data_IF_734134957629
#
_entry.id   IF_734134957629
#
_cell.length_a   1.000
_cell.length_b   1.000
_cell.length_c   1.000
_cell.angle_alpha   90.00
_cell.angle_beta   90.00
_cell.angle_gamma   90.00
#
_symmetry.space_group_name_H-M   'P 1'
#
loop_
_entity.id
_entity.type
_entity.pdbx_description
1 polymer ?
#
# COMPACT_ATOMS: atom_id res chain seq x y z
N UNK A 1 8.30 5.94 16.16
CA UNK A 1 7.46 5.84 16.72
C UNK A 1 6.02 6.86 16.85
N UNK A 2 6.00 8.23 16.40
CA UNK A 2 4.71 9.05 16.92
C UNK A 2 4.22 8.59 15.31
N UNK A 3 4.73 8.78 14.24
CA UNK A 3 4.20 8.56 12.82
C UNK A 3 3.21 7.18 12.72
N UNK A 4 3.58 5.94 13.20
CA UNK A 4 3.23 4.46 13.29
C UNK A 4 2.32 4.70 14.30
N UNK A 5 2.30 4.85 15.58
CA UNK A 5 1.01 5.05 16.37
C UNK A 5 0.10 5.90 15.97
N UNK A 6 0.14 7.00 15.21
CA UNK A 6 -1.02 7.86 14.51
C UNK A 6 -1.84 7.00 13.10
N UNK A 7 -0.65 6.76 12.49
CA UNK A 7 -1.19 5.51 11.16
C UNK A 7 -2.30 4.45 11.61
N UNK A 8 -1.54 3.66 12.82
CA UNK A 8 -2.22 2.35 13.33
C UNK A 8 -3.87 2.93 13.92
N UNK A 9 -4.02 4.09 14.36
CA UNK A 9 -4.83 4.87 15.05
C UNK A 9 -6.00 4.91 14.32
N UNK A 10 -5.79 5.48 12.81
CA UNK A 10 -6.31 5.55 11.69
C UNK A 10 -6.88 4.37 11.24
N UNK A 11 -6.08 3.34 10.78
CA UNK A 11 -6.73 1.77 10.57
C UNK A 11 -7.37 1.64 11.61
N UNK A 12 -7.09 1.74 12.70
CA UNK A 12 -8.58 1.03 13.95
C UNK A 12 -9.91 1.79 13.72
N UNK A 13 -9.73 3.05 13.42
CA UNK A 13 -11.09 4.15 13.71
C UNK A 13 -11.78 3.59 11.98
N UNK A 14 -10.75 3.01 11.49
CA UNK A 14 -11.59 2.72 10.37
C UNK A 14 -11.92 1.41 10.34
N UNK A 15 -11.42 0.25 10.35
CA UNK A 15 -11.58 -1.00 10.80
C UNK A 15 -13.40 -1.00 11.88
N UNK A 16 -12.79 -0.39 13.36
CA UNK A 16 -14.07 -0.42 14.21
C UNK A 16 -15.42 0.50 13.44
N UNK A 17 -15.25 1.45 12.44
CA UNK A 17 -16.37 1.70 11.43
C UNK A 17 -17.12 0.62 10.52
N UNK A 18 -16.96 -0.46 10.60
CA UNK A 18 -16.97 -2.26 9.77
C UNK A 18 -16.27 -2.08 8.42
N UNK A 19 -14.96 -1.40 8.21
CA UNK A 19 -14.43 -1.70 7.36
C UNK A 19 -13.61 -2.44 6.50
N UNK A 20 -13.26 -3.59 5.99
CA UNK A 20 -12.17 -4.97 5.82
C UNK A 20 -11.16 -4.04 5.62
N UNK A 21 -10.12 -4.11 6.14
CA UNK A 21 -8.72 -3.49 6.02
C UNK A 21 -7.52 -5.01 5.79
N UNK A 22 -7.19 -4.50 5.02
CA UNK A 22 -6.01 -4.49 4.58
C UNK A 22 -4.57 -4.13 4.36
N UNK A 23 -3.62 -3.97 4.99
CA UNK A 23 -2.21 -3.00 4.97
C UNK A 23 -1.28 -3.82 4.67
N UNK A 24 -0.64 -3.42 3.05
CA UNK A 24 0.35 -3.40 2.80
C UNK A 24 1.71 -2.35 2.65
N UNK A 25 2.60 -3.11 3.20
CA UNK A 25 3.66 -2.13 3.91
C UNK A 25 5.18 -2.23 2.98
N UNK A 26 5.84 -1.12 2.56
CA UNK A 26 7.24 -1.28 2.09
C UNK A 26 7.99 -1.55 3.60
N UNK A 27 9.48 -1.73 2.41
CA UNK A 27 10.48 -1.86 3.51
C UNK A 27 11.81 -0.75 3.35
N UNK A 28 11.42 0.38 1.94
CA UNK A 28 12.47 1.37 1.84
C UNK A 28 12.84 2.55 2.74
N UNK A 29 12.88 2.21 4.19
CA UNK A 29 12.70 3.03 5.14
C UNK A 29 13.85 2.63 6.27
N UNK A 30 14.36 0.81 5.90
CA UNK A 30 15.56 0.26 6.61
C UNK A 30 16.24 -0.17 5.22
N UNK A 31 15.58 -0.30 4.14
CA UNK A 31 16.69 -1.10 3.10
C UNK A 31 15.99 -0.53 1.75
N UNK A 32 16.48 -0.23 0.36
CA UNK A 32 16.30 0.41 -0.40
C UNK A 32 17.11 -0.55 -1.55
N UNK A 33 16.75 -1.31 -2.38
CA UNK A 33 17.98 -2.06 -3.36
C UNK A 33 18.17 -1.10 -4.15
N UNK A 34 17.82 -0.61 -4.77
CA UNK A 34 17.67 0.24 -5.85
C UNK A 34 18.77 1.56 -5.54
N UNK A 35 19.52 1.79 -4.70
CA UNK A 35 20.27 2.41 -4.19
C UNK A 35 21.86 1.25 -4.07
N UNK A 36 21.63 0.64 -3.35
CA UNK A 36 22.48 -0.25 -3.00
C UNK A 36 22.73 -1.50 -4.60
N UNK A 37 21.97 -2.02 -5.72
CA UNK A 37 22.02 -1.98 -7.11
C UNK A 37 23.68 -1.77 -7.52
N UNK A 38 23.73 0.33 -7.09
CA UNK A 38 24.53 1.16 -7.86
C UNK A 38 25.59 0.91 -7.58
N UNK A 39 25.87 0.51 -5.67
CA UNK A 39 27.26 0.06 -5.52
C UNK A 39 27.94 -1.30 -5.82
N UNK A 40 27.05 -2.46 -6.40
CA UNK A 40 27.24 -3.92 -7.59
C UNK A 40 26.84 -4.95 -5.90
N UNK A 41 26.15 -4.34 -5.51
CA UNK A 41 24.95 -5.35 -4.97
C UNK A 41 23.93 -6.10 -6.19
N UNK A 42 23.69 -7.32 -5.84
CA UNK A 42 22.98 -8.41 -6.67
C UNK A 42 21.52 -7.75 -6.66
N UNK A 43 21.10 -7.72 -7.47
CA UNK A 43 19.60 -6.92 -7.73
C UNK A 43 18.81 -8.04 -6.96
N UNK A 44 18.81 -9.41 -7.16
CA UNK A 44 18.29 -10.26 -6.19
C UNK A 44 18.32 -10.65 -4.57
N UNK A 45 19.85 -10.32 -4.48
CA UNK A 45 19.74 -10.31 -2.80
C UNK A 45 19.03 -9.02 -2.61
N UNK A 46 18.87 -8.04 -3.21
CA UNK A 46 18.47 -6.51 -3.14
C UNK A 46 17.23 -6.58 -2.46
N UNK A 47 16.44 -7.23 -3.39
CA UNK A 47 14.93 -7.18 -3.64
C UNK A 47 14.95 -8.48 -2.29
N UNK A 48 15.36 -9.49 -1.86
CA UNK A 48 15.13 -10.43 -0.95
C UNK A 48 15.13 -9.48 0.34
N UNK A 49 16.18 -8.61 0.61
CA UNK A 49 16.38 -7.94 1.93
C UNK A 49 15.57 -6.98 1.92
N UNK A 50 15.35 -6.28 0.92
CA UNK A 50 14.12 -5.48 0.81
C UNK A 50 12.60 -6.02 1.28
N UNK A 51 12.12 -7.48 1.03
CA UNK A 51 11.31 -8.07 1.54
C UNK A 51 11.12 -8.68 2.96
N UNK A 52 12.53 -8.52 3.22
CA UNK A 52 12.71 -8.74 4.78
C UNK A 52 12.77 -7.53 5.77
N UNK A 53 13.05 -6.82 4.98
CA UNK A 53 12.36 -5.02 5.81
C UNK A 53 11.21 -4.95 6.01
N UNK A 54 10.71 -5.33 4.92
CA UNK A 54 8.68 -5.41 5.06
C UNK A 54 8.82 -5.78 5.93
N UNK A 55 8.96 -7.46 6.12
CA UNK A 55 8.58 -7.91 7.56
C UNK A 55 8.36 -7.14 8.88
N UNK A 56 9.99 -6.63 9.17
CA UNK A 56 10.43 -6.05 10.17
C UNK A 56 9.43 -4.57 10.44
N UNK A 57 8.80 -4.41 9.30
CA UNK A 57 8.13 -2.99 9.38
C UNK A 57 6.87 -3.60 9.60
N UNK A 58 6.35 -4.53 9.40
CA UNK A 58 4.59 -5.36 9.65
C UNK A 58 4.18 -5.76 10.76
N UNK A 59 5.89 -6.17 11.47
CA UNK A 59 5.82 -6.71 13.03
C UNK A 59 5.35 -5.81 13.86
N UNK A 60 6.24 -4.69 13.28
CA UNK A 60 6.21 -3.15 14.25
C UNK A 60 4.72 -2.38 13.83
N UNK A 61 4.31 -2.49 12.94
CA UNK A 61 3.05 -2.45 12.72
C UNK A 61 1.66 -3.31 13.09
N UNK A 62 1.98 -4.54 13.35
CA UNK A 62 1.31 -5.25 14.56
C UNK A 62 1.30 -4.79 15.70
N UNK A 63 2.57 -4.51 16.32
CA UNK A 63 2.36 -4.32 17.85
C UNK A 63 1.69 -3.30 18.36
N UNK A 64 1.81 -1.99 17.07
CA UNK A 64 1.53 -0.69 17.06
C UNK A 64 -0.43 -1.17 17.35
N UNK A 65 -0.50 -1.79 16.53
CA UNK A 65 -2.09 -1.51 16.15
C UNK A 65 -2.84 -2.76 17.24
N UNK A 66 -2.25 -3.98 17.86
CA UNK A 66 -2.06 -3.87 18.69
C UNK A 66 -2.35 -3.79 19.97
N UNK A 67 -1.21 -3.01 20.58
CA UNK A 67 -1.41 -2.22 21.36
C UNK A 67 -2.85 -0.87 21.90
N UNK A 68 -3.19 -0.89 20.73
CA UNK A 68 -4.58 0.23 20.69
C UNK A 68 -6.13 -0.79 20.88
N UNK A 69 -5.84 -2.24 21.11
CA UNK A 69 -6.60 -3.33 20.55
C UNK A 69 -7.02 -3.78 19.70
N UNK A 70 -6.36 -3.69 18.18
CA UNK A 70 -6.62 -4.56 17.13
C UNK A 70 -6.28 -5.23 17.28
N UNK A 71 -6.93 -6.38 16.75
CA UNK A 71 -6.73 -7.83 15.80
C UNK A 71 -6.51 -8.17 14.65
N UNK A 72 -4.96 -8.38 14.99
CA UNK A 72 -3.93 -8.51 13.67
C UNK A 72 -3.35 -9.77 13.18
N UNK A 73 -3.40 -9.90 12.02
CA UNK A 73 -2.25 -10.89 11.38
C UNK A 73 -1.41 -10.46 10.20
N UNK A 74 -0.42 -10.78 10.55
CA UNK A 74 0.88 -10.70 9.59
C UNK A 74 0.93 -12.01 8.92
N UNK A 75 1.39 -11.86 7.60
CA UNK A 75 0.98 -12.84 6.25
C UNK A 75 1.91 -12.45 5.21
N UNK A 76 3.04 -13.13 5.54
CA UNK A 76 4.12 -13.55 4.76
C UNK A 76 3.79 -14.26 3.02
N UNK A 77 4.57 -13.53 1.98
CA UNK A 77 4.76 -13.93 0.59
C UNK A 77 5.89 -15.02 0.93
N UNK A 78 6.95 -15.03 1.90
CA UNK A 78 7.90 -15.58 1.56
C UNK A 78 7.78 -16.93 3.43
N UNK A 79 8.36 -17.65 3.30
CA UNK A 79 7.72 -18.63 4.48
C UNK A 79 9.07 -18.21 5.26
N UNK A 80 8.26 -17.39 6.45
CA UNK A 80 9.12 -16.94 7.82
C UNK A 80 8.33 -17.45 8.84
N UNK A 81 7.78 -19.30 9.00
CA UNK A 81 6.75 -19.67 10.10
C UNK A 81 6.34 -19.10 11.55
N UNK A 82 8.28 -19.12 11.69
CA UNK A 82 8.01 -18.70 13.34
C UNK A 82 8.22 -17.37 13.56
N UNK A 83 7.90 -16.68 12.40
CA UNK A 83 7.43 -15.24 12.73
C UNK A 83 5.90 -14.42 12.37
N UNK A 84 5.85 -15.08 11.72
CA UNK A 84 4.62 -15.05 10.91
C UNK A 84 3.82 -15.93 9.89
N UNK A 85 2.29 -15.46 9.75
CA UNK A 85 1.45 -16.76 8.71
C UNK A 85 2.11 -16.69 7.17
N UNK A 86 2.41 -17.79 6.86
CA UNK A 86 2.38 -17.85 5.40
C UNK A 86 0.99 -17.27 4.67
N UNK A 87 1.40 -16.28 3.45
CA UNK A 87 0.01 -15.87 2.88
C UNK A 87 -0.68 -16.98 2.20
N UNK A 88 -2.13 -17.35 2.66
CA UNK A 88 -3.35 -18.19 1.53
C UNK A 88 -4.04 -16.91 2.04
N UNK A 89 -4.82 -17.34 0.17
CA UNK A 89 -5.30 -16.14 0.10
C UNK A 89 -6.80 -16.16 0.65
N UNK A 90 -7.40 -17.43 0.87
CA UNK A 90 -8.58 -17.98 1.93
C UNK A 90 -8.48 -17.58 2.93
N UNK A 91 -7.06 -17.43 3.67
CA UNK A 91 -7.00 -17.58 4.95
C UNK A 91 -6.86 -16.11 5.44
N UNK A 92 -6.40 -15.20 3.84
CA UNK A 92 -6.16 -13.34 4.36
C UNK A 92 -7.41 -13.25 4.12
N UNK A 93 -8.77 -13.77 3.39
CA UNK A 93 -10.06 -13.16 3.37
C UNK A 93 -11.08 -13.91 4.33
N UNK A 94 -11.23 -14.65 5.17
CA UNK A 94 -11.23 -15.26 6.48
C UNK A 94 -10.71 -14.83 7.54
N UNK A 95 -9.60 -13.92 7.93
CA UNK A 95 -8.93 -13.16 8.93
C UNK A 95 -9.71 -12.09 8.35
N UNK A 96 -10.25 -11.38 7.52
CA UNK A 96 -11.14 -10.02 6.67
C UNK A 96 -12.23 -10.20 7.68
N UNK A 97 -12.82 -10.91 6.89
CA UNK A 97 -14.50 -11.37 7.14
C UNK A 97 -14.47 -11.67 8.87
N UNK A 98 -13.96 -11.87 9.46
CA UNK A 98 -13.12 -11.78 10.68
C UNK A 98 -13.28 -10.81 11.42
N UNK A 99 -13.22 -9.48 10.84
CA UNK A 99 -12.89 -7.86 11.36
C UNK A 99 -11.57 -7.98 12.09
N UNK A 100 -10.64 -8.72 11.39
CA UNK A 100 -9.04 -8.82 11.53
C UNK A 100 -7.82 -7.79 10.64
N UNK A 101 -7.49 -7.32 10.94
CA UNK A 101 -6.91 -6.36 10.12
C UNK A 101 -5.66 -7.35 9.81
N UNK A 102 -4.99 -7.37 8.33
CA UNK A 102 -4.48 -8.40 7.38
C UNK A 102 -3.44 -7.32 7.59
N UNK A 103 -1.97 -7.37 7.82
CA UNK A 103 -0.84 -6.66 7.24
C UNK A 103 0.35 -8.12 6.35
N UNK A 104 -0.04 -7.50 4.64
CA UNK A 104 0.74 -8.31 4.08
C UNK A 104 2.14 -7.94 4.18
N UNK A 105 3.45 -8.56 3.84
CA UNK A 105 4.58 -8.70 3.84
C UNK A 105 5.27 -9.32 2.87
N UNK A 106 6.86 -9.05 2.76
CA UNK A 106 7.40 -9.65 1.63
C UNK A 106 7.17 -9.01 -0.03
N UNK A 107 6.31 -8.36 -0.30
CA UNK A 107 5.63 -8.03 -1.27
C UNK A 107 5.04 -9.02 -1.92
N UNK A 108 5.77 -9.20 -3.19
CA UNK A 108 5.03 -10.27 -3.89
C UNK A 108 5.26 -11.75 -3.80
N UNK A 109 6.60 -11.83 -2.69
CA UNK A 109 7.58 -12.74 -2.64
C UNK A 109 8.62 -13.09 -3.68
N UNK A 110 8.81 -12.29 -4.58
CA UNK A 110 9.26 -12.60 -6.26
C UNK A 110 10.33 -11.47 -6.00
N UNK A 111 11.57 -11.15 -6.69
CA UNK A 111 12.55 -10.23 -6.53
C UNK A 111 11.78 -9.30 -8.37
N UNK A 112 12.45 -8.34 -8.75
CA UNK A 112 12.05 -7.35 -9.77
C UNK A 112 10.62 -7.03 -9.53
N UNK A 113 10.21 -7.36 -8.50
CA UNK A 113 8.46 -6.25 -8.30
C UNK A 113 8.41 -5.29 -7.04
N UNK A 114 7.57 -4.10 -7.27
CA UNK A 114 7.66 -3.32 -6.11
C UNK A 114 6.38 -3.55 -4.95
N UNK A 115 6.47 -2.72 -4.16
CA UNK A 115 5.65 -2.74 -3.24
C UNK A 115 4.12 -2.62 -3.77
N UNK A 116 4.31 -1.07 -4.40
CA UNK A 116 3.34 -1.40 -5.50
C UNK A 116 2.30 -2.07 -6.19
N UNK A 117 3.23 -3.28 -6.93
CA UNK A 117 2.88 -4.12 -7.88
C UNK A 117 2.42 -5.07 -6.35
N UNK A 118 2.77 -5.54 -5.39
CA UNK A 118 2.43 -6.26 -4.61
C UNK A 118 1.07 -5.73 -3.63
N UNK A 119 0.77 -4.38 -3.36
CA UNK A 119 -0.41 -4.13 -3.08
C UNK A 119 -1.60 -4.11 -3.99
N UNK A 120 -1.39 -3.74 -5.37
CA UNK A 120 -2.18 -4.30 -6.52
C UNK A 120 -2.52 -5.42 -6.27
N UNK A 121 -1.84 -6.70 -6.32
CA UNK A 121 -1.86 -7.91 -6.66
C UNK A 121 -2.64 -8.59 -5.11
N UNK A 122 -2.21 -7.69 -4.17
CA UNK A 122 -2.89 -8.19 -2.85
C UNK A 122 -4.53 -7.70 -2.70
N UNK A 123 -4.62 -6.72 -3.21
CA UNK A 123 -6.44 -6.04 -3.48
C UNK A 123 -7.04 -6.80 -4.52
N UNK A 124 -6.56 -7.39 -5.33
CA UNK A 124 -7.52 -8.49 -6.61
C UNK A 124 -7.26 -9.85 -5.95
N UNK A 125 -6.29 -9.95 -5.25
CA UNK A 125 -6.84 -11.45 -4.54
C UNK A 125 -7.73 -11.59 -3.19
N UNK A 126 -7.60 -10.43 -2.60
CA UNK A 126 -8.84 -10.39 -1.50
C UNK A 126 -10.31 -9.95 -1.48
N UNK A 127 -10.01 -9.38 -2.76
CA UNK A 127 -11.60 -8.63 -3.94
C UNK A 127 -11.64 -7.15 -3.00
N UNK A 128 -10.61 -6.58 -3.01
CA UNK A 128 -10.46 -5.31 -2.15
C UNK A 128 -11.95 -4.12 -3.16
N UNK A 129 -12.28 -3.39 -2.49
CA UNK A 129 -13.35 -2.63 -3.36
C UNK A 129 -12.51 -1.01 -3.80
N UNK A 130 -11.47 -0.78 -3.12
CA UNK A 130 -10.52 0.15 -3.33
C UNK A 130 -9.38 0.13 -2.47
N UNK A 131 -7.93 0.47 -3.29
CA UNK A 131 -6.84 0.39 -2.89
C UNK A 131 -6.69 1.94 -2.88
N UNK A 132 -6.08 2.11 -1.50
CA UNK A 132 -5.36 3.25 -1.14
C UNK A 132 -3.91 3.42 -1.44
N UNK A 133 -3.53 4.39 -1.61
CA UNK A 133 -1.95 4.79 -1.95
C UNK A 133 -1.76 6.16 -0.96
N UNK A 134 -1.11 5.97 0.40
CA UNK A 134 -0.46 7.40 1.13
C UNK A 134 0.83 6.84 0.96
N UNK A 135 0.45 8.67 0.57
CA UNK A 135 1.69 9.42 0.44
C UNK A 135 2.12 10.83 0.71
N UNK A 136 3.91 11.20 0.48
CA UNK A 136 3.67 12.45 0.90
C UNK A 136 3.35 14.03 0.35
N UNK A 137 2.13 13.25 -0.90
CA UNK A 137 1.91 14.24 -1.58
C UNK A 137 0.08 13.56 -1.55
N UNK A 138 -0.70 15.30 -1.67
CA UNK A 138 -1.66 14.72 -1.87
C UNK A 138 -2.52 14.76 -3.00
N UNK A 139 -1.85 14.23 -3.94
CA UNK A 139 -2.76 13.70 -5.22
C UNK A 139 -2.28 13.34 -6.25
N UNK A 140 -1.77 13.35 -7.38
CA UNK A 140 -1.39 13.33 -8.60
C UNK A 140 -1.27 14.59 -9.21
N UNK A 141 -0.30 15.01 -9.99
CA UNK A 141 0.45 16.06 -10.33
C UNK A 141 0.40 15.97 -11.86
N UNK A 142 0.49 17.04 -12.85
CA UNK A 142 0.62 17.39 -14.20
C UNK A 142 1.90 17.14 -14.30
N UNK A 143 2.95 17.73 -13.86
CA UNK A 143 4.01 17.74 -13.33
C UNK A 143 4.58 17.85 -11.53
N UNK A 144 6.09 17.44 -11.43
CA UNK A 144 6.48 17.90 -10.09
C UNK A 144 6.45 19.00 -9.41
N UNK A 145 5.38 19.24 -8.56
CA UNK A 145 4.72 20.49 -7.75
C UNK A 145 5.85 21.01 -7.38
N UNK A 146 7.34 20.03 -6.27
CA UNK A 146 8.09 21.01 -6.27
C UNK A 146 9.17 21.51 -7.12
N UNK A 147 9.11 21.62 -8.37
CA UNK A 147 9.68 21.65 -9.47
C UNK A 147 9.07 22.89 -10.65
N UNK A 148 8.31 22.39 -10.50
CA UNK A 148 6.94 23.42 -11.40
C UNK A 148 5.57 23.98 -10.91
N UNK A 149 5.86 25.42 -10.27
CA UNK A 149 4.64 25.46 -9.74
C UNK A 149 3.59 26.05 -10.68
N UNK A 150 3.32 25.95 -11.72
CA UNK A 150 2.20 25.48 -12.74
C UNK A 150 1.35 24.44 -12.69
N UNK A 151 2.25 23.17 -11.89
CA UNK A 151 1.57 21.86 -11.88
C UNK A 151 0.32 22.01 -11.38
N UNK A 152 -0.34 21.15 -12.28
CA UNK A 152 -2.11 20.92 -11.64
C UNK A 152 -2.20 19.57 -10.85
N UNK A 153 -2.98 19.48 -10.01
CA UNK A 153 -3.58 18.53 -9.06
C UNK A 153 -4.80 17.56 -10.20
N UNK A 154 -4.41 16.44 -10.66
CA UNK A 154 -6.19 15.97 -10.90
C UNK A 154 -7.08 15.37 -9.97
N UNK A 155 -8.44 15.90 -9.93
CA UNK A 155 -8.98 14.96 -9.09
C UNK A 155 -9.59 13.75 -8.98
N UNK A 156 -9.50 13.34 -10.59
CA UNK A 156 -9.94 12.20 -11.17
C UNK A 156 -9.02 11.73 -12.34
N UNK A 157 -8.81 10.51 -12.89
CA UNK A 157 -8.08 10.27 -13.43
C UNK A 157 -8.18 8.74 -13.84
N UNK A 158 -7.94 8.28 -15.72
CA UNK A 158 -8.05 7.05 -16.03
C UNK A 158 -6.90 6.20 -16.09
N UNK A 159 -7.13 5.07 -15.68
CA UNK A 159 -5.54 4.35 -15.96
C UNK A 159 -4.98 4.62 -17.13
N UNK A 160 -5.99 4.75 -18.09
CA UNK A 160 -4.73 5.39 -19.44
C UNK A 160 -4.49 6.32 -19.09
N UNK A 161 -4.97 7.20 -19.18
CA UNK A 161 -4.52 8.58 -19.03
C UNK A 161 -3.20 8.46 -18.25
N UNK A 162 -3.15 7.65 -16.97
CA UNK A 162 -1.91 7.26 -16.38
C UNK A 162 -0.78 7.07 -16.46
N UNK A 163 -0.59 5.71 -17.84
CA UNK A 163 0.20 5.35 -18.16
C UNK A 163 0.57 6.36 -20.00
N UNK A 164 -0.29 6.52 -20.31
CA UNK A 164 0.02 6.98 -21.48
C UNK A 164 0.58 8.60 -21.48
N UNK A 165 0.50 8.99 -20.39
CA UNK A 165 1.02 10.41 -19.60
C UNK A 165 2.30 10.22 -18.65
N UNK A 166 2.23 9.16 -18.37
CA UNK A 166 4.02 8.55 -17.42
C UNK A 166 4.06 9.04 -16.19
N UNK A 167 2.59 8.95 -15.79
CA UNK A 167 2.29 9.91 -14.07
C UNK A 167 2.95 8.99 -13.20
N UNK A 168 3.72 10.05 -12.03
CA UNK A 168 4.51 9.51 -11.49
C UNK A 168 3.44 8.82 -10.42
N UNK A 169 1.91 8.26 -10.45
CA UNK A 169 1.53 7.55 -9.63
C UNK A 169 2.23 6.14 -8.70
N UNK A 170 2.24 4.92 -9.30
CA UNK A 170 2.77 4.02 -8.80
C UNK A 170 3.68 3.08 -10.33
N UNK A 171 4.33 2.25 -10.22
CA UNK A 171 4.61 1.54 -11.34
C UNK A 171 3.76 1.17 -12.57
N UNK A 172 3.88 1.03 -13.62
CA UNK A 172 3.42 0.39 -14.81
C UNK A 172 2.52 -0.87 -14.28
N UNK A 173 3.41 -1.91 -13.62
CA UNK A 173 2.97 -3.01 -13.31
C UNK A 173 1.80 -3.35 -12.97
N UNK A 174 1.54 -2.46 -11.62
CA UNK A 174 0.31 -1.97 -10.45
C UNK A 174 -0.88 -1.31 -10.93
N UNK A 175 -0.14 -0.31 -12.24
CA UNK A 175 -1.67 0.56 -12.95
C UNK A 175 -2.00 -0.83 -13.69
N UNK A 176 -1.16 -1.14 -14.47
CA UNK A 176 -2.39 -1.90 -15.43
C UNK A 176 -2.80 -3.23 -14.86
N UNK A 177 -2.34 -3.91 -13.56
CA UNK A 177 -3.37 -4.42 -12.77
C UNK A 177 -4.80 -4.23 -12.50
N UNK A 178 -4.59 -2.75 -11.56
CA UNK A 178 -5.90 -2.24 -11.20
C UNK A 178 -6.43 -1.70 -12.37
N UNK A 179 -6.32 -1.75 -13.69
CA UNK A 179 -6.49 -1.42 -15.01
C UNK A 179 -7.88 -2.63 -15.07
N UNK A 180 -6.98 -3.83 -15.26
CA UNK A 180 -7.56 -4.90 -15.99
C UNK A 180 -8.80 -5.91 -15.19
N UNK A 181 -8.10 -5.69 -14.14
CA UNK A 181 -9.41 -6.09 -12.80
C UNK A 181 -10.12 -5.00 -12.01
N UNK A 182 -10.36 -3.95 -12.87
CA UNK A 182 -11.03 -2.63 -12.24
C UNK A 182 -11.04 -2.19 -10.82
N UNK A 183 -9.89 -2.20 -10.06
CA UNK A 183 -9.84 -1.92 -9.14
C UNK A 183 -9.74 -0.30 -8.76
N UNK A 184 -10.37 0.70 -7.99
CA UNK A 184 -10.21 1.82 -7.89
C UNK A 184 -9.00 2.24 -7.32
N UNK A 185 -8.22 3.09 -7.27
CA UNK A 185 -7.23 3.61 -6.61
C UNK A 185 -7.00 5.10 -6.59
N UNK A 186 -6.62 5.09 -4.64
CA UNK A 186 -6.83 6.87 -4.73
C UNK A 186 -5.55 6.89 -4.27
N UNK A 187 -4.66 8.56 -4.59
CA UNK A 187 -4.03 8.77 -4.05
C UNK A 187 -4.04 9.92 -3.24
N UNK A 188 -3.31 9.76 -1.47
CA UNK A 188 -3.77 10.83 -0.43
C UNK A 188 -2.69 11.24 -0.06
N UNK A 189 -2.36 12.45 0.57
CA UNK A 189 -1.19 12.50 1.64
C UNK A 189 -2.03 11.97 3.52
N UNK A 190 -0.78 11.08 3.52
CA UNK A 190 -0.71 10.52 4.56
C UNK A 190 -0.47 11.29 5.94
N UNK A 191 0.22 12.65 5.84
CA UNK A 191 0.17 13.43 6.84
C UNK A 191 -1.01 14.05 7.63
N UNK A 192 -1.56 14.48 6.90
CA UNK A 192 -3.28 15.03 7.54
C UNK A 192 -3.89 14.00 8.22
N UNK A 193 -4.16 14.40 9.35
CA UNK A 193 -4.82 13.62 10.38
C UNK A 193 -6.43 13.45 10.43
N UNK A 194 -6.85 11.95 10.09
CA UNK A 194 -8.13 11.75 10.04
C UNK A 194 -8.83 11.77 8.53
N UNK A 195 -7.37 11.88 7.55
CA UNK A 195 -8.12 11.54 6.10
C UNK A 195 -8.13 10.27 5.89
N UNK A 196 -7.92 9.38 5.93
CA UNK A 196 -8.18 7.81 6.03
C UNK A 196 -10.08 7.43 6.14
N UNK A 197 -10.01 8.11 7.58
CA UNK A 197 -11.87 8.42 7.75
C UNK A 197 -12.50 8.90 6.60
N UNK A 198 -12.25 10.05 6.76
CA UNK A 198 -12.87 10.94 5.42
C UNK A 198 -12.67 10.76 4.25
N UNK A 199 -12.10 9.97 3.49
CA UNK A 199 -12.14 9.31 2.91
C UNK A 199 -13.25 7.89 2.40
N UNK A 200 -12.85 7.24 3.31
CA UNK A 200 -13.96 6.11 3.84
C UNK A 200 -15.36 6.57 3.81
N UNK A 201 -15.74 7.98 4.45
CA UNK A 201 -16.75 8.69 4.41
C UNK A 201 -17.36 9.27 3.02
N UNK A 202 -16.50 9.34 2.24
CA UNK A 202 -16.85 9.07 0.69
C UNK A 202 -16.20 10.73 0.17
N UNK A 203 -15.03 11.76 1.15
CA UNK A 203 -14.93 12.41 0.63
C UNK A 203 -13.98 12.59 -0.57
N UNK A 204 -13.84 13.38 -1.71
CA UNK A 204 -13.18 13.86 -2.72
C UNK A 204 -11.71 14.16 -2.43
N UNK A 205 -11.33 13.61 -1.35
CA UNK A 205 -9.49 13.73 -1.13
C UNK A 205 -8.77 13.04 -2.25
N UNK A 206 -7.87 13.68 -2.47
CA UNK A 206 -6.74 13.51 -3.20
C UNK A 206 -7.04 13.19 -4.76
N UNK A 207 -6.59 12.11 -5.43
CA UNK A 207 -6.15 11.77 -6.40
C UNK A 207 -7.17 10.18 -6.95
N UNK A 208 -8.71 10.09 -7.66
CA UNK A 208 -9.40 8.75 -7.77
C UNK A 208 -8.34 8.73 -9.18
N UNK A 209 -7.87 7.22 -9.40
CA UNK A 209 -7.63 6.73 -10.40
C UNK A 209 -8.69 5.53 -10.81
N UNK A 210 -9.64 5.42 -11.66
CA UNK A 210 -10.46 4.56 -11.87
C UNK A 210 -10.74 3.89 -13.83
N UNK A 211 -11.62 3.42 -14.03
CA UNK A 211 -11.89 3.45 -15.65
C UNK A 211 -12.71 4.67 -15.90
N UNK A 212 -12.93 5.29 -15.55
CA UNK A 212 -13.58 6.32 -16.03
C UNK A 212 -14.76 6.68 -16.29
N UNK A 213 -15.66 5.53 -15.75
CA UNK A 213 -17.80 5.69 -16.08
C UNK A 213 -18.08 6.25 -14.88
#
# INVERSE_FOLDING_TARGET
>A
PKVLTRLAREIIDVQRGGTEVGVVIGGGNIFRGEGLAASGMDRVTGDHMGMLATVINALAMQDALEKLGGRVRVMSAIKINEVCEDFIRRRAIRHLEKGRIVVFAAGTGNPFFTTDSAAALRAIEVGAELLLKATKVDGVYSADPRKDSTAQRFERLTYDQVIERKLAVMDTAAIALCRDYKIPLRIYDISGAGVLMRIMQGEPIGTLVDSGR
#
